data_IF_132849279542
#
_entry.id   IF_132849279542
#
_cell.length_a   1.000
_cell.length_b   1.000
_cell.length_c   1.000
_cell.angle_alpha   90.00
_cell.angle_beta   90.00
_cell.angle_gamma   90.00
#
_symmetry.space_group_name_H-M   'P 1'
#
loop_
_entity.id
_entity.type
_entity.pdbx_description
1 polymer ?
#
# COMPACT_ATOMS: atom_id res chain seq x y z
N UNK A 1 -11.81 24.92 4.40
CA UNK A 1 -10.36 24.09 3.73
C UNK A 1 -11.30 23.59 2.50
N UNK A 2 -10.86 23.82 1.82
CA UNK A 2 -11.30 23.12 0.32
C UNK A 2 -10.21 21.31 0.38
N UNK A 3 -11.12 20.68 0.55
CA UNK A 3 -10.32 19.13 0.77
C UNK A 3 -9.43 18.71 -0.76
N UNK A 4 -8.18 18.40 -0.52
CA UNK A 4 -7.38 17.95 -1.80
C UNK A 4 -7.84 17.20 -2.25
N UNK A 5 -7.73 16.99 -3.18
CA UNK A 5 -8.11 16.05 -4.48
C UNK A 5 -6.99 15.01 -5.17
N UNK A 6 -6.45 14.05 -3.87
CA UNK A 6 -5.43 13.67 -4.30
C UNK A 6 -5.44 12.57 -5.90
N UNK A 7 -6.51 12.04 -6.05
CA UNK A 7 -7.03 11.22 -7.24
C UNK A 7 -6.62 12.38 -8.38
N UNK A 8 -7.12 13.51 -8.14
CA UNK A 8 -6.56 15.09 -9.57
C UNK A 8 -5.24 15.06 -9.42
N UNK A 9 -4.38 15.04 -8.24
CA UNK A 9 -3.09 14.60 -8.16
C UNK A 9 -2.28 14.02 -9.60
N UNK A 10 -2.58 12.69 -9.21
CA UNK A 10 -2.00 11.52 -9.33
C UNK A 10 -2.71 11.59 -11.11
N UNK A 11 -3.50 11.52 -11.08
CA UNK A 11 -3.98 11.61 -12.64
C UNK A 11 -2.89 13.44 -13.53
N UNK A 12 -2.97 14.07 -13.56
CA UNK A 12 -1.71 15.38 -13.11
C UNK A 12 -0.60 14.83 -14.13
N UNK A 13 -0.04 14.09 -12.92
CA UNK A 13 1.19 13.81 -13.05
C UNK A 13 1.59 12.32 -13.86
N UNK A 14 0.41 11.34 -13.96
CA UNK A 14 0.26 10.76 -15.46
C UNK A 14 0.16 11.07 -16.87
N UNK A 15 -0.81 12.33 -16.79
CA UNK A 15 -0.83 12.97 -17.76
C UNK A 15 0.76 13.50 -18.65
N UNK A 16 1.30 14.13 -17.41
CA UNK A 16 2.53 14.41 -17.65
C UNK A 16 3.41 13.40 -18.32
N UNK A 17 3.49 12.49 -17.74
CA UNK A 17 4.39 11.21 -18.20
C UNK A 17 4.03 10.69 -19.49
N UNK A 18 2.48 10.90 -20.26
CA UNK A 18 2.40 10.27 -21.20
C UNK A 18 2.68 11.53 -22.32
N UNK A 19 2.88 12.75 -21.49
CA UNK A 19 3.31 13.81 -23.07
C UNK A 19 4.55 14.19 -22.75
N UNK A 20 5.32 13.34 -21.69
CA UNK A 20 6.77 13.29 -22.04
C UNK A 20 7.24 12.06 -22.70
N UNK A 21 6.20 11.09 -22.40
CA UNK A 21 6.45 9.80 -22.94
C UNK A 21 7.84 8.95 -22.09
N UNK A 22 7.58 9.17 -20.59
CA UNK A 22 8.57 8.61 -19.72
C UNK A 22 7.88 7.76 -18.59
N UNK A 23 8.49 6.99 -19.04
CA UNK A 23 7.71 5.41 -17.53
C UNK A 23 9.11 5.06 -16.73
N UNK A 24 8.92 5.99 -15.41
CA UNK A 24 9.37 6.13 -14.17
C UNK A 24 9.19 5.00 -13.42
N UNK A 25 10.32 4.73 -12.70
CA UNK A 25 10.59 3.68 -11.76
C UNK A 25 9.56 3.94 -10.72
N UNK A 26 8.59 2.79 -9.45
CA UNK A 26 7.89 2.89 -8.42
C UNK A 26 7.85 1.95 -7.88
N UNK A 27 8.50 2.13 -6.69
CA UNK A 27 8.36 1.30 -5.52
C UNK A 27 6.85 1.56 -4.97
N UNK A 28 5.94 0.67 -4.86
CA UNK A 28 4.80 0.41 -4.30
C UNK A 28 4.77 -0.97 -3.27
N UNK A 29 4.80 0.16 -2.16
CA UNK A 29 4.06 -0.63 -0.74
C UNK A 29 2.78 -1.47 -0.64
N UNK A 30 2.79 -2.58 -0.41
CA UNK A 30 1.56 -3.59 -0.57
C UNK A 30 1.44 -4.12 0.81
N UNK A 31 0.28 -4.56 1.35
CA UNK A 31 -0.24 -5.43 2.00
C UNK A 31 -1.06 -6.81 2.14
N UNK A 32 -1.81 -6.44 0.68
CA UNK A 32 -2.13 -7.93 0.18
C UNK A 32 -2.70 -7.89 -0.67
N UNK A 33 -2.36 -8.96 -1.55
CA UNK A 33 -3.48 -9.28 -3.23
C UNK A 33 -4.68 -8.36 -3.31
N UNK A 34 -5.75 -9.04 -2.61
CA UNK A 34 -6.85 -7.65 -2.96
C UNK A 34 -6.75 -6.34 -3.04
N UNK A 35 -5.77 -5.54 -2.03
CA UNK A 35 -5.79 -4.37 -1.91
C UNK A 35 -4.65 -3.64 -3.21
N UNK A 36 -3.65 -4.65 -4.01
CA UNK A 36 -2.84 -3.97 -5.05
C UNK A 36 -3.05 -4.72 -6.51
N UNK A 37 -3.88 -5.36 -6.47
CA UNK A 37 -4.87 -5.46 -7.49
C UNK A 37 -5.50 -4.51 -8.05
N UNK A 38 -5.93 -3.99 -8.55
CA UNK A 38 -6.45 -2.50 -8.79
C UNK A 38 -5.46 -1.33 -9.02
N UNK A 39 -4.33 -1.31 -8.09
CA UNK A 39 -3.15 -0.23 -8.26
C UNK A 39 -2.00 -0.74 -8.79
N UNK A 40 -1.86 -2.28 -9.02
CA UNK A 40 -1.12 -3.00 -9.97
C UNK A 40 -1.71 -2.75 -11.88
N UNK A 41 -3.00 -3.36 -11.52
CA UNK A 41 -3.20 -2.95 -12.69
C UNK A 41 -3.74 -1.79 -13.36
N UNK A 42 -3.94 -0.81 -12.89
CA UNK A 42 -3.82 1.25 -13.18
C UNK A 42 -2.39 0.92 -13.78
N UNK A 43 -1.60 1.53 -12.16
CA UNK A 43 -0.48 1.73 -12.42
C UNK A 43 0.83 0.91 -13.38
N UNK A 44 0.52 0.10 -13.42
CA UNK A 44 1.30 -0.63 -14.74
C UNK A 44 1.46 -0.13 -15.95
N UNK A 45 0.47 0.77 -16.09
CA UNK A 45 0.43 1.42 -17.56
C UNK A 45 1.34 2.91 -17.71
N UNK A 46 1.91 3.02 -16.53
CA UNK A 46 2.27 4.27 -16.48
C UNK A 46 3.95 3.97 -15.74
N UNK A 47 3.85 2.79 -14.95
CA UNK A 47 5.59 2.66 -14.29
C UNK A 47 5.76 1.87 -14.47
N UNK A 48 7.57 1.25 -14.47
CA UNK A 48 7.88 0.23 -13.77
C UNK A 48 7.75 0.13 -12.67
N UNK A 49 7.02 -1.11 -12.09
CA UNK A 49 6.83 -1.17 -10.59
C UNK A 49 7.33 -2.10 -10.14
N UNK A 50 8.15 -2.13 -8.81
CA UNK A 50 8.64 -2.91 -7.96
C UNK A 50 7.61 -2.99 -6.81
N UNK A 51 7.25 -4.35 -6.45
CA UNK A 51 6.33 -4.43 -4.97
C UNK A 51 7.06 -4.48 -4.11
N UNK A 52 6.69 -4.20 -2.79
CA UNK A 52 7.45 -3.85 -1.52
C UNK A 52 6.57 -4.31 -0.80
N UNK A 53 6.87 -5.63 -0.24
CA UNK A 53 5.71 -6.44 0.85
C UNK A 53 6.50 -6.49 1.75
N UNK A 54 6.43 -5.15 2.80
CA UNK A 54 6.81 -5.23 4.15
C UNK A 54 5.37 -4.90 5.30
N UNK A 55 4.84 -6.06 6.06
CA UNK A 55 4.43 -5.75 6.78
C UNK A 55 4.52 -6.40 8.32
N UNK A 56 5.32 -5.83 9.15
CA UNK A 56 5.64 -6.08 10.19
C UNK A 56 3.94 -5.85 11.24
N UNK A 57 3.08 -5.60 10.65
CA UNK A 57 1.77 -5.49 11.74
C UNK A 57 0.84 -6.57 11.52
N UNK A 58 1.49 -7.53 10.50
CA UNK A 58 0.75 -9.17 10.50
C UNK A 58 1.36 -9.58 11.62
N UNK A 59 0.60 -10.10 12.74
CA UNK A 59 0.84 -10.47 14.02
C UNK A 59 1.38 -12.11 13.78
N UNK A 60 1.09 -12.71 12.83
CA UNK A 60 0.93 -14.22 12.65
C UNK A 60 2.19 -14.32 11.39
N UNK A 61 2.88 -15.15 12.01
CA UNK A 61 3.71 -15.44 10.86
C UNK A 61 3.12 -16.58 9.74
N UNK A 62 2.26 -17.19 9.74
CA UNK A 62 1.51 -18.12 8.90
C UNK A 62 0.38 -16.89 7.98
N UNK A 63 0.03 -16.24 8.27
CA UNK A 63 -0.92 -15.04 7.65
C UNK A 63 -0.16 -14.42 7.28
N UNK A 64 1.06 -14.07 7.22
CA UNK A 64 1.95 -12.77 6.80
C UNK A 64 2.93 -14.39 5.39
N UNK A 65 3.25 -15.03 5.51
CA UNK A 65 3.37 -15.93 4.49
C UNK A 65 2.22 -16.33 3.61
N UNK A 66 1.05 -16.67 3.98
CA UNK A 66 0.05 -16.29 3.21
C UNK A 66 -0.47 -15.34 2.24
N UNK A 67 -0.23 -14.14 2.99
CA UNK A 67 -0.55 -13.02 2.34
C UNK A 67 0.95 -12.47 1.02
N UNK A 68 1.75 -13.25 1.24
CA UNK A 68 2.83 -13.14 0.70
C UNK A 68 3.19 -13.77 -0.46
N UNK A 69 2.62 -15.30 -0.44
CA UNK A 69 2.37 -16.14 -1.14
C UNK A 69 1.28 -15.67 -2.67
N UNK A 70 0.15 -15.13 -1.59
CA UNK A 70 -0.63 -14.65 -2.81
C UNK A 70 -0.70 -13.94 -3.56
N UNK A 71 0.31 -12.56 -3.10
CA UNK A 71 0.70 -11.45 -4.12
C UNK A 71 1.56 -12.01 -5.19
N UNK A 72 2.30 -12.65 -4.64
CA UNK A 72 3.54 -13.20 -5.84
C UNK A 72 2.90 -14.18 -6.70
N UNK A 73 1.73 -15.22 -6.94
CA UNK A 73 1.12 -15.82 -7.20
C UNK A 73 -0.33 -15.04 -8.27
N UNK A 74 -0.75 -13.59 -7.52
CA UNK A 74 -1.55 -13.05 -8.18
C UNK A 74 -0.56 -11.77 -9.33
N UNK A 75 0.98 -11.52 -8.75
CA UNK A 75 2.05 -11.08 -10.02
C UNK A 75 2.10 -11.78 -11.06
N UNK A 76 2.31 -12.98 -10.87
CA UNK A 76 2.52 -14.28 -12.35
C UNK A 76 1.01 -14.37 -12.58
N UNK A 77 -0.03 -14.04 -12.47
CA UNK A 77 -0.86 -14.70 -12.91
C UNK A 77 -1.67 -13.33 -14.31
N UNK A 78 -0.66 -11.85 -13.66
CA UNK A 78 -1.15 -10.88 -14.05
C UNK A 78 -0.51 -10.06 -15.87
N UNK A 79 -0.87 -9.78 -16.71
CA UNK A 79 -0.21 -9.83 -17.72
C UNK A 79 -0.43 -8.04 -17.95
N UNK A 80 1.06 -7.70 -17.11
CA UNK A 80 1.65 -6.11 -17.18
C UNK A 80 2.05 -5.40 -17.98
N UNK A 81 1.65 -4.70 -18.34
CA UNK A 81 2.53 -3.38 -19.24
C UNK A 81 4.25 -3.45 -19.40
N UNK A 82 4.09 -3.40 -18.48
CA UNK A 82 5.60 -3.46 -17.82
C UNK A 82 5.71 -4.59 -17.13
N UNK A 83 6.60 -5.25 -16.81
CA UNK A 83 6.94 -6.41 -15.77
C UNK A 83 7.31 -5.78 -14.45
N UNK A 84 6.27 -6.59 -13.54
CA UNK A 84 6.23 -5.70 -12.26
C UNK A 84 7.14 -7.23 -11.40
N UNK A 85 7.90 -6.44 -10.52
CA UNK A 85 9.16 -7.38 -9.58
C UNK A 85 8.31 -7.13 -8.24
N UNK A 86 8.75 -7.76 -7.02
CA UNK A 86 8.57 -8.11 -5.76
C UNK A 86 10.25 -7.91 -5.07
N UNK A 87 9.77 -7.30 -3.92
CA UNK A 87 11.43 -7.25 -2.39
C UNK A 87 10.38 -7.46 -1.21
N UNK A 88 10.74 -8.43 -0.74
CA UNK A 88 10.31 -8.80 0.76
C UNK A 88 10.79 -7.85 1.55
N UNK A 89 10.12 -7.54 2.20
CA UNK A 89 10.97 -6.82 3.61
C UNK A 89 11.15 -7.72 4.43
N UNK A 90 11.90 -7.50 5.28
CA UNK A 90 12.04 -8.01 6.67
C UNK A 90 11.16 -8.65 7.32
N UNK A 91 10.51 -9.56 7.96
CA UNK A 91 9.61 -10.69 9.08
C UNK A 91 10.10 -9.73 10.00
N UNK A 92 9.43 -8.69 11.24
CA UNK A 92 10.03 -8.37 12.46
C UNK A 92 8.43 -7.89 13.03
N UNK A 93 7.75 -8.52 13.51
CA UNK A 93 6.24 -8.22 14.34
C UNK A 93 6.93 -7.34 15.43
N UNK A 94 8.15 -7.39 16.15
CA UNK A 94 8.47 -6.70 17.18
C UNK A 94 8.89 -4.98 17.00
N UNK A 95 9.53 -4.99 15.69
CA UNK A 95 9.10 -3.48 15.14
C UNK A 95 7.73 -2.83 15.12
N UNK A 96 6.69 -3.33 14.71
CA UNK A 96 5.46 -3.14 14.97
C UNK A 96 5.07 -2.58 16.46
N UNK A 97 4.92 -3.86 17.51
CA UNK A 97 4.79 -3.59 18.83
C UNK A 97 5.66 -2.79 19.64
N UNK A 98 6.71 -2.62 19.02
CA UNK A 98 7.25 -1.59 19.73
C UNK A 98 6.51 -0.12 19.11
N UNK A 99 6.27 0.15 17.84
CA UNK A 99 6.17 1.62 17.68
C UNK A 99 4.83 1.75 17.82
N UNK A 100 3.52 0.83 18.41
CA UNK A 100 2.29 1.24 18.88
C UNK A 100 2.12 0.74 20.08
N UNK A 101 3.26 0.74 20.89
CA UNK A 101 3.56 0.50 22.35
C UNK A 101 3.02 1.64 23.31
N UNK A 102 1.93 1.20 23.45
CA UNK A 102 0.78 2.19 24.84
C UNK A 102 -0.20 2.76 24.53
N UNK A 103 -0.65 2.00 22.52
CA UNK A 103 -1.68 2.49 22.10
C UNK A 103 -2.50 1.37 21.68
N UNK A 104 -2.47 0.01 22.89
CA UNK A 104 -3.14 -0.51 22.45
C UNK A 104 -4.55 -0.94 21.93
N UNK A 105 -5.05 -0.09 23.00
CA UNK A 105 -6.49 0.35 23.29
C UNK A 105 -7.10 1.06 22.08
N UNK A 106 -6.15 1.67 21.77
CA UNK A 106 -6.77 2.35 19.93
C UNK A 106 -7.36 2.08 19.16
N UNK A 107 -8.78 2.75 19.28
CA UNK A 107 -9.76 2.07 17.86
C UNK A 107 -8.77 1.96 16.59
N UNK A 108 -8.98 0.82 15.47
CA UNK A 108 -8.78 0.88 14.05
C UNK A 108 -9.57 2.35 13.47
N UNK A 109 -8.05 2.53 12.74
CA UNK A 109 -8.03 4.46 12.37
C UNK A 109 -7.49 5.63 13.36
N UNK A 110 -7.10 5.07 14.51
CA UNK A 110 -7.17 5.90 15.71
C UNK A 110 -5.16 5.94 15.62
N UNK A 111 -4.61 6.91 16.32
CA UNK A 111 -2.87 6.60 16.36
C UNK A 111 -2.20 5.58 16.62
N UNK A 112 -2.58 4.52 16.58
CA UNK A 112 -1.95 3.68 16.98
C UNK A 112 -1.63 2.98 15.21
N UNK A 113 -2.97 3.34 14.25
CA UNK A 113 -3.14 2.37 13.02
C UNK A 113 -1.94 4.12 11.97
N UNK A 114 -2.08 5.54 12.89
CA UNK A 114 -0.87 6.57 12.22
C UNK A 114 0.15 6.04 12.33
N UNK A 115 0.50 5.51 13.58
CA UNK A 115 2.34 5.05 13.68
C UNK A 115 2.63 3.41 13.18
N UNK A 116 1.25 3.01 12.72
CA UNK A 116 1.81 1.69 11.60
C UNK A 116 1.42 2.13 10.46
N UNK A 117 0.89 3.40 10.05
CA UNK A 117 1.48 3.70 8.10
C UNK A 117 2.70 4.44 8.48
N UNK A 118 2.85 5.54 9.52
CA UNK A 118 4.27 5.96 9.51
C UNK A 118 5.61 4.61 8.89
N UNK A 119 5.76 3.99 10.41
CA UNK A 119 6.29 2.71 10.42
C UNK A 119 6.94 1.66 8.91
N UNK A 120 5.61 1.85 8.20
CA UNK A 120 5.73 0.93 6.81
C UNK A 120 6.09 1.92 5.83
N UNK A 121 5.39 3.03 5.69
CA UNK A 121 5.96 4.33 4.84
C UNK A 121 7.56 4.62 5.00
N UNK A 122 8.15 5.01 6.14
CA UNK A 122 9.11 5.21 6.22
C UNK A 122 10.42 4.22 5.89
N UNK A 123 9.96 2.96 5.87
CA UNK A 123 10.87 2.01 5.74
C UNK A 123 10.73 1.88 4.09
N UNK A 124 9.36 1.78 3.41
CA UNK A 124 9.09 1.78 1.54
C UNK A 124 9.79 3.45 1.37
N UNK A 125 9.71 4.56 1.95
CA UNK A 125 10.30 5.84 1.32
C UNK A 125 12.01 5.44 1.63
N UNK A 126 12.86 4.97 2.59
CA UNK A 126 14.40 4.43 2.80
C UNK A 126 14.42 3.89 1.49
N UNK A 127 14.09 2.96 1.50
CA UNK A 127 14.22 1.53 0.54
C UNK A 127 14.22 2.04 -1.09
N UNK A 128 13.42 3.22 -1.33
CA UNK A 128 12.97 3.59 -2.59
C UNK A 128 14.27 4.69 -2.79
N UNK A 129 14.82 5.54 -1.85
CA UNK A 129 16.16 6.03 -1.70
C UNK A 129 17.43 5.40 -1.89
N UNK A 130 17.41 4.36 -1.35
CA UNK A 130 18.54 3.39 -1.10
C UNK A 130 19.05 2.40 -3.09
N UNK A 131 17.47 2.31 -3.68
CA UNK A 131 17.50 1.75 -4.35
C UNK A 131 17.29 2.65 -6.15
N UNK A 132 17.50 3.71 -5.49
CA UNK A 132 17.09 4.52 -6.32
C UNK A 132 15.92 4.65 -7.34
N UNK A 133 14.63 4.82 -6.73
CA UNK A 133 13.34 4.88 -7.09
C UNK A 133 13.13 5.93 -7.27
N UNK A 134 12.37 6.14 -8.56
CA UNK A 134 11.69 7.44 -8.92
C UNK A 134 10.60 8.41 -7.80
N UNK A 135 9.99 7.21 -7.44
CA UNK A 135 8.96 7.53 -6.64
C UNK A 135 8.47 6.10 -5.76
N UNK A 136 7.78 6.31 -4.69
CA UNK A 136 7.23 5.73 -4.01
C UNK A 136 5.42 5.84 -3.57
N UNK A 137 5.17 4.57 -3.25
CA UNK A 137 3.56 5.03 -2.82
C UNK A 137 2.93 4.02 -1.94
N UNK A 138 1.78 3.30 -1.67
CA UNK A 138 1.01 2.30 -1.11
C UNK A 138 -0.33 2.06 -1.18
N UNK A 139 -0.34 0.94 -1.48
CA UNK A 139 -1.85 0.56 -2.00
C UNK A 139 -3.02 0.62 -1.26
N UNK A 140 -2.58 1.42 0.09
CA UNK A 140 -3.85 1.16 1.54
C UNK A 140 -4.89 2.34 1.16
N UNK A 141 -4.16 3.50 0.32
CA UNK A 141 -5.29 4.26 -0.03
C UNK A 141 -6.32 3.67 -0.73
N UNK A 142 -6.29 2.42 -1.61
CA UNK A 142 -7.55 1.72 -1.83
C UNK A 142 -8.77 1.10 -1.10
N UNK A 143 -8.25 1.19 0.32
CA UNK A 143 -9.58 0.52 1.49
C UNK A 143 -10.32 1.57 2.31
N UNK A 144 -11.49 1.88 1.90
CA UNK A 144 -12.76 2.58 2.37
C UNK A 144 -12.40 2.95 4.02
N UNK A 145 -11.88 2.13 4.73
CA UNK A 145 -11.73 2.18 5.88
C UNK A 145 -10.21 3.32 6.34
N UNK A 146 -9.59 3.33 5.43
CA UNK A 146 -8.46 4.41 5.74
C UNK A 146 -8.61 5.61 5.11
N UNK A 147 -7.59 6.40 5.85
CA UNK A 147 -7.46 7.55 5.87
C UNK A 147 -6.81 8.11 4.88
N UNK A 148 -6.95 8.52 3.49
CA UNK A 148 -5.86 8.26 2.42
C UNK A 148 -5.48 10.30 2.69
N UNK A 149 -6.49 11.44 3.27
CA UNK A 149 -5.20 12.06 3.39
C UNK A 149 -4.36 12.27 4.16
N UNK A 150 -4.47 11.63 5.35
CA UNK A 150 -3.05 10.87 6.48
C UNK A 150 -2.51 10.37 5.79
N UNK A 151 -2.72 9.53 5.15
CA UNK A 151 -1.33 8.51 4.00
C UNK A 151 -0.42 9.30 3.53
N UNK A 152 -1.21 10.34 2.46
CA UNK A 152 -0.23 11.26 1.83
C UNK A 152 0.13 11.90 2.45
N UNK A 153 -0.27 12.80 3.68
CA UNK A 153 0.84 13.40 4.44
C UNK A 153 1.61 13.04 4.35
N UNK A 154 1.75 11.50 5.42
CA UNK A 154 2.58 10.77 6.10
C UNK A 154 3.83 11.05 4.56
N UNK A 155 3.11 10.04 3.42
CA UNK A 155 4.30 10.04 2.55
C UNK A 155 4.71 11.06 1.84
N UNK A 156 4.48 12.35 1.74
CA UNK A 156 4.98 13.82 1.78
C UNK A 156 5.83 13.84 2.21
N UNK A 157 5.86 13.96 3.73
CA UNK A 157 7.13 14.09 4.88
C UNK A 157 8.16 13.09 4.25
N UNK A 158 7.80 11.70 4.43
CA UNK A 158 8.99 10.80 3.83
C UNK A 158 9.88 10.98 2.86
N UNK A 159 8.82 11.83 1.79
CA UNK A 159 9.31 11.84 0.59
C UNK A 159 10.50 13.25 0.29
N UNK A 160 10.10 14.39 1.97
CA UNK A 160 11.40 14.99 1.82
C UNK A 160 12.50 14.68 2.42
N UNK A 161 12.22 13.99 3.60
CA UNK A 161 13.37 13.15 4.56
C UNK A 161 14.26 12.52 3.69
N UNK A 162 13.49 11.65 3.23
CA UNK A 162 14.29 10.78 2.41
C UNK A 162 14.56 11.13 0.57
N UNK A 163 14.47 12.50 0.16
CA UNK A 163 14.58 13.08 -0.80
C UNK A 163 14.64 12.09 -2.02
N UNK A 164 12.71 11.38 -2.21
CA UNK A 164 12.30 10.58 -2.89
C UNK A 164 10.89 10.96 -3.49
N UNK A 165 10.59 10.96 -4.63
CA UNK A 165 9.11 11.55 -4.45
C UNK A 165 7.86 10.51 -4.36
N UNK A 166 6.75 11.33 -3.59
CA UNK A 166 5.64 10.26 -3.33
C UNK A 166 4.74 10.56 -4.54
N UNK A 167 4.59 9.60 -4.75
CA UNK A 167 3.13 9.17 -5.66
C UNK A 167 1.40 9.57 -5.23
N UNK A 168 1.29 10.81 -5.16
CA UNK A 168 -0.63 11.25 -4.13
C UNK A 168 -0.69 10.19 -4.96
N UNK A 169 -1.82 9.77 -3.93
CA UNK A 169 -3.39 8.87 -4.20
C UNK A 169 -4.25 8.61 -3.63
N UNK A 170 -5.42 8.45 -4.18
CA UNK A 170 -7.15 7.86 -3.49
C UNK A 170 -7.52 6.58 -4.41
N UNK A 171 -6.49 5.62 -4.65
CA UNK A 171 -7.48 4.24 -5.30
C UNK A 171 -8.72 4.12 -5.00
N UNK A 172 -9.40 4.05 -4.03
CA UNK A 172 -10.57 3.86 -4.24
C UNK A 172 -11.25 4.73 -4.73
N UNK A 173 -11.13 6.11 -5.35
CA UNK A 173 -11.67 6.88 -6.12
C UNK A 173 -11.82 6.48 -7.74
N UNK A 174 -12.73 6.58 -8.46
CA UNK A 174 -13.00 6.13 -10.08
C UNK A 174 -12.88 4.47 -9.84
N UNK A 175 -14.01 4.13 -9.40
CA UNK A 175 -14.21 2.66 -8.84
C UNK A 175 -13.69 1.76 -8.43
N UNK A 176 -12.51 2.63 -8.17
CA UNK A 176 -11.02 1.34 -7.53
C UNK A 176 -11.40 0.33 -6.80
N UNK A 177 -12.20 1.00 -5.77
CA UNK A 177 -12.24 -0.39 -4.95
C UNK A 177 -13.33 -0.95 -5.37
N UNK A 178 -13.86 -0.74 -6.03
CA UNK A 178 -14.96 -1.82 -6.69
C UNK A 178 -14.48 -2.80 -8.12
N UNK A 179 -13.51 -1.95 -8.23
CA UNK A 179 -12.53 -3.76 -9.36
C UNK A 179 -12.02 -4.05 -8.73
N UNK A 180 -11.05 -3.82 -7.65
CA UNK A 180 -10.81 -4.82 -6.59
C UNK A 180 -10.94 -5.88 -5.92
N UNK A 181 -12.89 -5.51 -5.96
CA UNK A 181 -13.41 -6.52 -5.65
C UNK A 181 -13.37 -7.62 -6.64
N UNK A 182 -14.38 -6.73 -8.05
CA UNK A 182 -13.97 -7.58 -9.56
C UNK A 182 -12.76 -9.01 -9.48
N UNK A 183 -11.71 -7.96 -9.05
CA UNK A 183 -10.07 -8.58 -9.55
C UNK A 183 -10.32 -9.97 -8.34
N UNK A 184 -10.55 -9.62 -7.14
CA UNK A 184 -10.52 -10.63 -6.19
C UNK A 184 -11.09 -11.57 -6.74
N UNK A 185 -12.14 -11.36 -7.19
CA UNK A 185 -13.10 -12.41 -7.34
C UNK A 185 -12.55 -13.20 -8.80
N UNK A 186 -12.59 -12.39 -9.73
CA UNK A 186 -11.83 -13.35 -11.10
C UNK A 186 -10.49 -14.05 -10.83
N UNK A 187 -9.77 -14.01 -9.96
CA UNK A 187 -8.47 -14.29 -9.79
C UNK A 187 -8.48 -15.39 -8.21
N UNK A 188 -9.85 -15.21 -7.65
CA UNK A 188 -9.98 -16.00 -6.21
C UNK A 188 -8.86 -15.71 -4.99
N UNK A 189 -8.91 -13.94 -4.85
CA UNK A 189 -7.96 -13.61 -4.28
C UNK A 189 -8.49 -14.45 -2.65
N UNK A 190 -7.20 -13.81 -2.15
CA UNK A 190 -7.95 -14.74 -0.23
C UNK A 190 -8.17 -13.54 0.22
N UNK A 191 -9.28 -12.60 0.29
CA UNK A 191 -10.00 -11.86 1.04
C UNK A 191 -10.14 -11.98 2.54
N UNK A 192 -9.00 -11.40 3.28
CA UNK A 192 -9.21 -11.44 4.73
C UNK A 192 -10.17 -10.02 5.38
N UNK A 193 -11.23 -9.83 6.37
CA UNK A 193 -11.80 -9.47 6.62
C UNK A 193 -11.04 -8.34 8.07
N UNK A 194 -9.73 -8.24 8.53
CA UNK A 194 -9.08 -7.37 9.05
C UNK A 194 -7.50 -7.17 8.54
N UNK A 195 -6.96 -6.02 9.27
CA UNK A 195 -6.04 -5.29 8.60
C UNK A 195 -4.90 -6.61 8.72
N UNK A 196 -4.59 -6.99 9.53
CA UNK A 196 -3.45 -7.96 9.85
C UNK A 196 -3.09 -8.05 11.22
N UNK A 197 -2.83 -7.01 12.02
CA UNK A 197 -2.71 -6.85 13.03
C UNK A 197 -3.54 -7.34 14.41
N UNK A 198 -3.11 -7.70 15.31
CA UNK A 198 -4.03 -9.17 16.40
C UNK A 198 -5.44 -7.81 17.14
N UNK A 199 -4.84 -6.79 16.83
CA UNK A 199 -5.58 -5.95 17.67
C UNK A 199 -7.17 -5.01 16.74
N UNK A 200 -6.66 -5.60 15.46
CA UNK A 200 -7.63 -5.44 14.00
C UNK A 200 -8.65 -6.72 13.70
N UNK A 201 -7.46 -7.82 14.57
CA UNK A 201 -8.24 -9.62 14.20
C UNK A 201 -9.40 -8.99 15.57
N UNK A 202 -9.18 -8.88 16.65
CA UNK A 202 -10.48 -9.01 17.81
C UNK A 202 -10.83 -7.93 17.84
N UNK A 203 -10.97 -7.00 17.05
CA UNK A 203 -12.12 -6.15 16.65
C UNK A 203 -13.37 -6.26 15.55
N UNK A 204 -12.47 -7.65 14.47
CA UNK A 204 -13.45 -8.09 13.50
C UNK A 204 -14.09 -8.97 14.26
N UNK A 205 -14.03 -10.04 15.44
CA UNK A 205 -14.35 -11.28 15.89
C UNK A 205 -15.62 -10.63 16.55
N UNK A 206 -15.56 -9.29 17.68
CA UNK A 206 -16.32 -8.85 18.39
C UNK A 206 -17.50 -8.36 17.55
N UNK A 207 -17.46 -8.08 16.06
CA UNK A 207 -18.82 -8.12 15.08
C UNK A 207 -19.40 -8.87 14.18
N UNK A 208 -19.03 -10.52 14.26
CA UNK A 208 -19.34 -11.45 13.96
C UNK A 208 -20.21 -12.28 15.04
#
# INVERSE_FOLDING_TARGET
MNKVNYQKILDGIISNLQKTNTVPTLLLHVCCAPCSSYCLEYLSQYFKITVFFYNPNISENAEYQHRLNEEKRFISEMNFKYPVNIIEGEYSPLEYFSAVKGLENEPEGGERCKKCFELRLEKTARIAREMNFDYFTTTLTISPLKNAPLLNQIGERFADVYDVKWLNSDFKKKEGYKRSIVLSAEHNLYRQNYCGCVFSKREAAEKE
#
